data_IF_336263467000
#
_entry.id   IF_336263467000
#
_cell.length_a   1.000
_cell.length_b   1.000
_cell.length_c   1.000
_cell.angle_alpha   90.00
_cell.angle_beta   90.00
_cell.angle_gamma   90.00
#
_symmetry.space_group_name_H-M   'P 1'
#
loop_
_entity.id
_entity.type
_entity.pdbx_description
1 polymer ?
#
# COMPACT_ATOMS: atom_id res chain seq x y z
N UNK A 1 -13.32 7.17 -7.10
CA UNK A 1 -12.40 6.25 -8.06
C UNK A 1 -12.75 6.41 -9.61
N UNK A 2 -11.25 6.32 -10.25
CA UNK A 2 -11.50 6.45 -11.89
C UNK A 2 -11.94 5.14 -11.94
N UNK A 3 -13.12 4.80 -13.22
CA UNK A 3 -14.07 4.42 -13.38
C UNK A 3 -13.34 4.11 -14.86
N UNK A 4 -12.33 3.61 -15.37
CA UNK A 4 -12.02 3.02 -17.08
C UNK A 4 -11.88 2.06 -17.27
N UNK A 5 -10.74 2.08 -17.52
CA UNK A 5 -9.39 0.77 -17.94
C UNK A 5 -9.11 -0.21 -16.83
N UNK A 6 -9.69 0.93 -15.55
CA UNK A 6 -9.05 0.36 -13.97
C UNK A 6 -7.81 -0.42 -14.03
N UNK A 7 -6.75 0.85 -14.34
CA UNK A 7 -5.26 0.20 -14.68
C UNK A 7 -4.99 -0.61 -13.25
N UNK A 8 -4.68 -1.63 -13.10
CA UNK A 8 -3.87 -2.20 -11.98
C UNK A 8 -2.57 -1.79 -11.64
N UNK A 9 -2.17 -0.76 -10.22
CA UNK A 9 -1.12 -0.27 -10.18
C UNK A 9 -1.61 1.38 -9.96
N UNK A 10 -2.29 1.72 -10.53
CA UNK A 10 -2.24 3.18 -10.50
C UNK A 10 -2.44 3.93 -9.36
N UNK A 11 -2.90 3.64 -7.98
CA UNK A 11 -3.08 4.37 -6.44
C UNK A 11 -1.96 4.68 -5.99
N UNK A 12 -0.68 4.39 -5.92
CA UNK A 12 0.62 4.42 -5.59
C UNK A 12 1.38 5.67 -6.58
N UNK A 13 1.71 5.45 -7.68
CA UNK A 13 2.19 6.85 -8.16
C UNK A 13 0.71 8.02 -8.27
N UNK A 14 -0.60 7.79 -8.36
CA UNK A 14 -1.34 8.75 -7.98
C UNK A 14 -1.30 9.45 -6.89
N UNK A 15 -1.01 8.87 -5.77
CA UNK A 15 -0.73 9.01 -4.18
C UNK A 15 0.48 9.39 -4.27
N UNK A 16 1.79 9.22 -4.76
CA UNK A 16 2.63 10.01 -4.91
C UNK A 16 2.87 11.40 -5.39
N UNK A 17 2.16 11.38 -6.53
CA UNK A 17 1.71 12.50 -7.49
C UNK A 17 1.03 13.45 -6.40
N UNK A 18 -0.21 13.19 -5.60
CA UNK A 18 -0.85 14.06 -5.05
C UNK A 18 -0.34 14.22 -3.55
N UNK A 19 0.89 13.82 -3.36
CA UNK A 19 1.83 14.10 -1.83
C UNK A 19 2.64 15.35 -2.50
N UNK A 20 3.21 15.14 -3.58
CA UNK A 20 4.10 16.12 -4.48
C UNK A 20 3.72 17.28 -4.63
N UNK A 21 2.57 17.46 -4.84
CA UNK A 21 1.45 18.92 -5.46
C UNK A 21 0.92 19.31 -4.36
N UNK A 22 0.79 18.85 -3.15
CA UNK A 22 0.39 18.97 -2.41
C UNK A 22 0.83 18.46 -0.43
N UNK A 23 2.30 18.59 -0.38
CA UNK A 23 3.47 18.06 0.71
C UNK A 23 2.69 18.22 2.09
N UNK A 24 1.46 19.57 2.52
CA UNK A 24 1.24 19.31 3.86
C UNK A 24 0.18 18.57 3.74
N UNK A 25 -0.42 17.79 3.09
CA UNK A 25 -1.49 16.99 3.28
C UNK A 25 -1.22 15.41 3.50
N UNK A 26 -2.07 15.24 4.58
CA UNK A 26 -2.19 13.69 4.38
C UNK A 26 -2.46 12.73 3.54
N UNK A 27 -1.75 12.05 2.65
CA UNK A 27 -1.88 11.05 1.61
C UNK A 27 -1.89 9.63 2.01
N UNK A 28 -3.27 8.81 1.45
CA UNK A 28 -3.10 7.34 1.72
C UNK A 28 -3.77 6.74 0.51
N UNK A 29 -3.30 5.59 -0.05
CA UNK A 29 -3.43 4.86 -0.92
C UNK A 29 -3.95 3.32 -0.80
N UNK A 30 -4.98 3.11 -1.30
CA UNK A 30 -5.73 1.36 -1.02
C UNK A 30 -5.16 0.76 -2.23
N UNK A 31 -4.63 -0.48 -2.55
CA UNK A 31 -3.93 -1.57 -3.43
C UNK A 31 -3.90 -2.84 -3.08
N UNK A 32 -4.39 -3.89 -4.01
CA UNK A 32 -4.24 -4.90 -3.74
C UNK A 32 -2.96 -5.40 -4.03
N UNK A 33 -2.61 -6.64 -3.94
CA UNK A 33 -1.17 -7.33 -3.42
C UNK A 33 -0.60 -7.26 -4.90
N UNK A 34 -1.65 -7.82 -5.80
CA UNK A 34 -1.32 -8.00 -7.09
C UNK A 34 -0.53 -6.77 -8.09
N UNK A 35 -1.95 -5.90 -7.48
CA UNK A 35 -1.11 -4.22 -8.09
C UNK A 35 0.12 -3.59 -8.00
N UNK A 36 0.04 -3.91 -6.58
CA UNK A 36 1.11 -3.42 -6.10
C UNK A 36 2.76 -4.02 -6.03
N UNK A 37 2.43 -5.40 -6.60
CA UNK A 37 3.58 -6.22 -7.11
C UNK A 37 3.80 -5.69 -8.61
N UNK A 38 3.25 -5.04 -8.99
CA UNK A 38 3.65 -4.10 -10.15
C UNK A 38 4.36 -2.97 -10.50
N UNK A 39 4.11 -2.21 -9.17
CA UNK A 39 4.61 -0.53 -8.67
C UNK A 39 5.36 -0.37 -7.73
N UNK A 40 5.58 -1.76 -7.05
CA UNK A 40 6.23 -2.01 -5.32
C UNK A 40 7.55 -1.20 -5.51
N UNK A 41 8.37 -1.31 -6.74
CA UNK A 41 9.94 -0.34 -6.89
C UNK A 41 9.43 1.58 -6.90
N UNK A 42 8.08 1.61 -7.10
CA UNK A 42 7.69 3.41 -7.18
C UNK A 42 7.65 3.65 -5.30
N UNK A 43 7.84 2.06 -4.63
CA UNK A 43 7.95 2.64 -3.28
C UNK A 43 9.31 3.19 -2.56
N UNK A 44 10.05 3.08 -3.47
CA UNK A 44 11.54 3.37 -3.14
C UNK A 44 11.87 4.56 -3.50
N UNK A 45 11.52 4.91 -4.77
CA UNK A 45 10.95 6.11 -5.40
C UNK A 45 10.41 7.40 -4.20
N UNK A 46 9.50 6.88 -3.55
CA UNK A 46 8.69 7.33 -2.66
C UNK A 46 9.62 7.58 -1.33
N UNK A 47 10.30 6.75 -1.08
CA UNK A 47 10.84 6.85 0.08
C UNK A 47 12.60 7.91 -0.41
N UNK A 48 13.18 7.87 -1.09
CA UNK A 48 13.93 8.58 -1.66
C UNK A 48 13.67 10.40 -2.24
N UNK A 49 12.21 10.28 -2.24
CA UNK A 49 11.49 11.85 -2.18
C UNK A 49 10.99 12.09 -1.46
N UNK A 50 11.54 11.07 0.13
CA UNK A 50 10.90 12.11 1.16
C UNK A 50 9.22 11.85 1.30
N UNK A 51 8.55 10.82 0.62
CA UNK A 51 7.17 11.44 0.36
C UNK A 51 6.40 10.45 2.00
N UNK A 52 6.43 11.39 2.93
CA UNK A 52 4.96 10.49 3.88
C UNK A 52 3.98 10.65 3.72
N UNK A 53 4.00 9.42 3.25
CA UNK A 53 2.22 8.50 2.51
C UNK A 53 2.08 7.49 3.29
N UNK A 54 0.99 7.40 2.91
CA UNK A 54 0.60 5.94 3.53
C UNK A 54 -0.22 4.89 2.54
N UNK A 55 0.34 3.97 2.53
CA UNK A 55 -0.09 2.56 1.57
C UNK A 55 -0.50 1.21 2.27
N UNK A 56 -1.78 1.20 2.19
CA UNK A 56 -2.26 -0.14 2.29
C UNK A 56 -2.53 -1.14 1.40
N UNK A 57 -1.92 -2.09 1.60
CA UNK A 57 -1.86 -3.00 0.74
C UNK A 57 -2.58 -4.57 1.28
N UNK A 58 -3.44 -4.66 0.32
CA UNK A 58 -4.57 -6.04 0.87
C UNK A 58 -4.10 -7.27 0.35
N UNK A 59 -3.66 -7.66 1.23
CA UNK A 59 -3.14 -8.85 0.84
C UNK A 59 -3.98 -10.60 0.83
N UNK A 60 -4.45 -10.87 -0.26
CA UNK A 60 -5.11 -11.87 0.02
C UNK A 60 -4.80 -13.35 -0.73
N UNK A 61 -3.45 -12.94 -1.77
CA UNK A 61 -2.66 -14.00 -2.19
C UNK A 61 -3.80 -14.84 -2.87
N UNK A 62 -4.75 -14.61 -3.58
CA UNK A 62 -5.75 -14.90 -4.20
C UNK A 62 -5.37 -15.10 -5.90
N UNK A 63 -4.64 -13.60 -6.45
CA UNK A 63 -3.95 -13.32 -7.70
C UNK A 63 -2.95 -13.92 -8.18
N UNK A 64 -2.17 -14.02 -6.92
CA UNK A 64 -0.88 -14.90 -7.70
C UNK A 64 -0.17 -16.02 -6.72
N UNK A 65 0.22 -17.13 -7.92
CA UNK A 65 0.62 -18.16 -7.47
C UNK A 65 1.98 -17.76 -7.00
N UNK A 66 2.44 -16.90 -6.61
CA UNK A 66 4.08 -16.15 -5.55
C UNK A 66 3.57 -16.52 -4.29
N UNK A 67 4.87 -16.65 -3.52
CA UNK A 67 4.44 -16.88 -2.63
C UNK A 67 4.40 -15.88 -1.85
N UNK A 68 3.89 -15.83 -0.50
CA UNK A 68 3.30 -14.08 0.44
C UNK A 68 4.84 -13.41 0.43
N UNK A 69 4.45 -12.15 0.45
CA UNK A 69 5.77 -11.32 0.66
C UNK A 69 5.38 -10.59 1.70
N UNK A 70 6.75 -10.82 2.48
CA UNK A 70 6.54 -9.89 4.12
C UNK A 70 6.33 -8.51 3.48
N UNK A 71 5.79 -7.77 3.72
CA UNK A 71 5.16 -6.73 3.26
C UNK A 71 6.27 -5.52 4.32
N UNK A 72 6.46 -6.17 5.84
CA UNK A 72 7.35 -5.09 6.61
C UNK A 72 8.36 -5.21 6.27
N UNK A 73 9.08 -6.56 5.72
CA UNK A 73 10.84 -6.49 5.33
C UNK A 73 11.11 -6.17 4.09
N UNK A 74 9.74 -5.81 2.88
CA UNK A 74 9.95 -5.32 1.86
C UNK A 74 9.90 -3.67 2.10
N UNK A 75 9.22 -3.04 2.76
CA UNK A 75 9.11 -1.42 2.81
C UNK A 75 10.19 -1.40 4.07
N UNK A 76 10.87 -2.29 4.93
CA UNK A 76 12.52 -1.72 5.30
C UNK A 76 13.07 -1.64 4.37
N UNK A 77 13.95 -2.81 3.42
CA UNK A 77 14.56 -2.94 2.63
C UNK A 77 14.23 -1.93 1.50
N UNK A 78 13.09 -0.85 1.11
CA UNK A 78 13.60 0.24 0.65
C UNK A 78 13.04 1.74 1.15
N UNK A 79 13.59 1.39 2.26
CA UNK A 79 13.52 2.82 3.29
C UNK A 79 12.67 3.09 3.80
N UNK A 80 11.17 2.21 3.79
CA UNK A 80 10.26 3.01 4.22
C UNK A 80 10.07 2.23 5.52
N UNK A 81 8.87 2.46 6.68
CA UNK A 81 7.75 1.84 7.41
C UNK A 81 7.32 1.24 6.64
N UNK A 82 7.16 -0.27 7.99
CA UNK A 82 6.74 -1.31 7.62
C UNK A 82 5.95 -1.83 8.56
N UNK A 83 4.26 -2.21 8.54
CA UNK A 83 3.93 -3.13 8.86
C UNK A 83 2.62 -4.03 8.77
N UNK A 84 2.80 -5.38 9.30
CA UNK A 84 1.65 -6.44 8.77
C UNK A 84 0.85 -6.22 9.92
N UNK A 85 -0.87 -6.46 9.70
CA UNK A 85 -2.24 -6.55 10.35
C UNK A 85 -2.68 -7.15 9.54
N UNK A 86 -3.42 -8.16 10.87
CA UNK A 86 -4.58 -9.29 10.81
C UNK A 86 -5.87 -8.79 10.95
N UNK A 87 -6.15 -7.74 11.75
CA UNK A 87 -7.78 -7.30 12.42
C UNK A 87 -7.81 -5.68 12.36
N UNK A 88 -8.59 -5.56 12.30
CA UNK A 88 -9.28 -4.39 12.14
C UNK A 88 -8.90 -3.21 12.54
N UNK A 89 -8.82 -3.53 14.36
CA UNK A 89 -8.38 -3.04 15.29
C UNK A 89 -6.44 -2.79 15.04
N UNK A 90 -6.39 -3.44 14.48
CA UNK A 90 -4.50 -3.40 14.03
C UNK A 90 -4.28 -2.35 12.82
N UNK A 91 -5.20 -2.17 12.12
CA UNK A 91 -5.27 -1.47 10.64
C UNK A 91 -5.38 0.05 11.23
N UNK A 92 -6.40 -0.12 12.28
CA UNK A 92 -7.36 1.42 12.21
C UNK A 92 -5.97 1.95 13.17
N UNK A 93 -4.95 1.51 13.70
CA UNK A 93 -4.11 2.08 14.57
C UNK A 93 -3.29 2.07 13.92
N UNK A 94 -2.85 1.51 13.33
CA UNK A 94 -1.84 1.71 12.12
C UNK A 94 -1.73 2.61 11.39
N UNK A 95 -3.18 3.09 10.58
CA UNK A 95 -3.14 3.92 9.67
C UNK A 95 -3.82 5.50 10.58
N UNK A 96 -3.86 5.18 12.21
CA UNK A 96 -4.08 6.59 12.75
C UNK A 96 -2.93 6.94 13.35
N UNK A 97 -1.88 6.60 13.27
CA UNK A 97 0.15 6.78 13.49
C UNK A 97 0.54 7.16 12.20
N UNK A 98 -0.18 6.92 10.98
CA UNK A 98 0.28 7.13 9.63
C UNK A 98 1.41 7.32 9.33
N UNK A 99 1.84 7.10 8.15
CA UNK A 99 3.44 8.08 7.78
C UNK A 99 3.97 9.26 8.12
N UNK A 100 5.27 8.68 8.89
CA UNK A 100 6.31 9.76 9.03
C UNK A 100 6.24 11.03 7.91
N UNK A 101 6.66 12.27 8.17
CA UNK A 101 6.36 13.63 7.36
C UNK A 101 7.61 13.09 5.97
N UNK A 102 8.50 11.79 6.47
CA UNK A 102 9.96 12.10 5.35
C UNK A 102 9.62 11.08 4.76
N UNK A 103 9.38 10.08 5.44
CA UNK A 103 8.81 8.78 4.93
C UNK A 103 7.91 7.63 4.98
N UNK A 104 7.57 6.58 3.58
CA UNK A 104 6.70 6.42 3.88
C UNK A 104 5.93 5.01 4.58
N UNK A 105 4.80 4.51 4.56
CA UNK A 105 4.14 3.61 5.64
C UNK A 105 3.51 2.90 4.61
N UNK A 106 4.22 1.69 4.63
CA UNK A 106 3.45 0.42 4.54
C UNK A 106 2.71 -0.73 4.79
N UNK A 107 1.35 -0.71 4.96
CA UNK A 107 0.47 -1.48 5.81
C UNK A 107 0.23 -2.93 5.30
N UNK A 108 0.67 -3.96 5.13
CA UNK A 108 0.33 -5.51 4.82
C UNK A 108 -0.75 -5.67 5.49
N UNK A 109 -2.44 -5.52 4.64
CA UNK A 109 -3.56 -5.50 5.80
C UNK A 109 -3.23 -7.41 5.09
N UNK A 110 -3.51 -8.59 5.93
CA UNK A 110 -3.97 -9.12 5.38
C UNK A 110 -5.33 -9.82 5.36
N UNK A 111 -6.03 -10.56 4.43
CA UNK A 111 -7.55 -10.34 4.07
C UNK A 111 -7.74 -11.59 3.90
N UNK A 112 -9.21 -12.31 4.28
CA UNK A 112 -9.44 -13.55 4.22
C UNK A 112 -10.74 -13.47 2.84
N UNK A 113 -10.10 -14.28 1.54
CA UNK A 113 -10.35 -13.90 0.27
C UNK A 113 -12.10 -14.69 -0.04
N UNK A 114 -12.12 -15.68 0.87
CA UNK A 114 -13.72 -16.68 1.35
C UNK A 114 -14.62 -15.69 1.01
N UNK A 115 -14.60 -14.56 1.13
CA UNK A 115 -16.09 -13.57 1.22
C UNK A 115 -16.75 -13.06 0.29
N UNK A 116 -15.61 -12.86 -0.76
CA UNK A 116 -16.01 -12.54 -2.12
C UNK A 116 -15.65 -13.50 -3.28
N UNK A 117 -15.24 -14.90 -3.16
CA UNK A 117 -14.82 -15.97 -3.35
C UNK A 117 -16.33 -15.95 -5.03
N UNK A 118 -17.49 -15.73 -4.28
CA UNK A 118 -19.11 -16.00 -5.07
C UNK A 118 -19.39 -14.57 -5.79
N UNK A 119 -18.06 -13.54 -6.06
CA UNK A 119 -18.71 -12.11 -6.95
C UNK A 119 -17.45 -12.52 -8.52
N UNK A 120 -17.08 -13.40 -8.33
CA UNK A 120 -16.44 -13.58 -9.85
C UNK A 120 -16.73 -14.74 -10.30
#
# INVERSE_FOLDING_TARGET
>A
MTNGLSSMGYSLPAAMTAKLLKPERSVACFIGDGGFAMVQGELGLAASLGLGLTVVVFCDNSLNRIEPTDMAMLAQSMGCDGVAVDTIAELEKAFADGAAPDRPLLIGANIDPSQYAAQF
#
